data_IF_771468683536
#
_entry.id   IF_771468683536
#
_cell.length_a   1.000
_cell.length_b   1.000
_cell.length_c   1.000
_cell.angle_alpha   90.00
_cell.angle_beta   90.00
_cell.angle_gamma   90.00
#
_symmetry.space_group_name_H-M   'P 1'
#
loop_
_entity.id
_entity.type
_entity.pdbx_description
1 polymer ?
#
# COMPACT_ATOMS: atom_id res chain seq x y z
N UNK A 1 7.68 13.22 -26.26
CA UNK A 1 8.19 12.62 -27.67
C UNK A 1 7.28 12.97 -28.69
N UNK A 2 7.30 12.70 -29.94
CA UNK A 2 6.71 13.15 -31.65
C UNK A 2 5.66 13.04 -30.65
N UNK A 3 5.32 11.83 -30.35
CA UNK A 3 3.73 11.49 -30.36
C UNK A 3 2.76 12.34 -29.23
N UNK A 4 3.65 12.77 -28.38
CA UNK A 4 3.34 13.63 -27.52
C UNK A 4 3.05 15.34 -28.11
N UNK A 5 3.73 15.77 -28.78
CA UNK A 5 3.59 16.76 -29.87
C UNK A 5 2.43 16.81 -31.15
N UNK A 6 2.24 15.58 -31.48
CA UNK A 6 1.49 15.14 -32.54
C UNK A 6 -0.37 15.53 -31.76
N UNK A 7 -0.30 15.11 -30.52
CA UNK A 7 -1.68 14.99 -30.03
C UNK A 7 -1.47 17.06 -29.35
N UNK A 8 -0.64 17.50 -28.80
CA UNK A 8 -0.71 18.42 -28.50
C UNK A 8 -1.56 19.45 -29.52
N UNK A 9 -1.12 19.25 -30.76
CA UNK A 9 -1.05 20.06 -31.86
C UNK A 9 -2.80 19.70 -32.35
N UNK A 10 -2.97 18.36 -32.42
CA UNK A 10 -4.51 18.17 -32.41
C UNK A 10 -5.07 18.50 -31.53
N UNK A 11 -5.05 18.80 -30.38
CA UNK A 11 -5.95 19.34 -29.00
C UNK A 11 -6.26 20.86 -29.17
N UNK A 12 -4.87 21.87 -29.93
CA UNK A 12 -5.13 22.78 -30.06
C UNK A 12 -6.24 22.91 -31.16
N UNK A 13 -6.68 22.20 -32.21
CA UNK A 13 -6.91 22.15 -33.41
C UNK A 13 -8.57 21.65 -33.03
N UNK A 14 -8.64 20.81 -31.93
CA UNK A 14 -10.16 20.61 -31.84
C UNK A 14 -10.38 22.01 -30.81
N UNK A 15 -10.16 22.56 -29.97
CA UNK A 15 -10.07 23.54 -29.08
C UNK A 15 -10.63 24.83 -30.04
N UNK A 16 -9.99 25.02 -31.54
CA UNK A 16 -10.06 26.00 -31.85
C UNK A 16 -11.56 25.63 -32.72
N UNK A 17 -11.75 24.50 -33.00
CA UNK A 17 -12.84 24.34 -33.47
C UNK A 17 -14.33 24.01 -32.91
N UNK A 18 -13.76 24.13 -31.53
CA UNK A 18 -15.50 23.49 -30.67
C UNK A 18 -16.15 24.21 -30.51
N UNK A 19 -16.08 25.66 -30.86
CA UNK A 19 -17.19 26.46 -30.95
C UNK A 19 -18.41 26.53 -32.49
N UNK A 20 -17.28 25.69 -33.28
CA UNK A 20 -18.47 25.79 -34.62
C UNK A 20 -18.82 24.12 -34.61
N UNK A 21 -18.60 23.12 -33.87
CA UNK A 21 -19.03 22.08 -34.31
C UNK A 21 -20.66 21.93 -33.54
N UNK A 22 -21.24 21.00 -34.48
CA UNK A 22 -22.67 20.82 -33.96
C UNK A 22 -22.56 19.80 -32.80
N UNK A 23 -23.43 19.55 -32.17
CA UNK A 23 -23.69 18.61 -31.06
C UNK A 23 -23.10 17.44 -31.60
N UNK A 24 -24.09 16.49 -32.58
CA UNK A 24 -23.68 15.57 -32.76
C UNK A 24 -21.82 14.76 -33.18
N UNK A 25 -21.14 16.19 -34.10
CA UNK A 25 -19.56 16.06 -33.92
C UNK A 25 -18.86 16.06 -32.61
N UNK A 26 -19.50 16.73 -31.58
CA UNK A 26 -18.97 17.22 -30.37
C UNK A 26 -19.29 15.80 -29.61
N UNK A 27 -20.13 14.84 -29.48
CA UNK A 27 -20.41 13.54 -29.27
C UNK A 27 -19.53 13.04 -29.80
N UNK A 28 -19.42 12.41 -31.36
CA UNK A 28 -18.43 11.80 -31.59
C UNK A 28 -16.93 11.87 -31.42
N UNK A 29 -16.83 13.22 -31.25
CA UNK A 29 -15.29 13.72 -30.35
C UNK A 29 -15.08 13.14 -29.42
N UNK A 30 -16.08 13.19 -28.12
CA UNK A 30 -16.65 12.67 -26.91
C UNK A 30 -16.33 11.36 -27.26
N UNK A 31 -17.02 10.71 -27.77
CA UNK A 31 -16.92 8.58 -28.33
C UNK A 31 -15.75 8.32 -28.52
N UNK A 32 -14.84 9.23 -29.38
CA UNK A 32 -13.33 9.00 -29.78
C UNK A 32 -12.27 8.62 -28.36
N UNK A 33 -12.56 9.94 -27.85
CA UNK A 33 -11.35 10.08 -26.80
C UNK A 33 -11.73 9.40 -25.62
N UNK A 34 -13.10 9.12 -25.31
CA UNK A 34 -13.36 7.64 -23.87
C UNK A 34 -12.50 6.53 -24.47
N UNK A 35 -12.83 5.86 -25.86
CA UNK A 35 -12.55 4.87 -26.55
C UNK A 35 -10.86 4.70 -26.29
N UNK A 36 -10.35 6.26 -26.34
CA UNK A 36 -8.76 6.56 -26.64
C UNK A 36 -7.94 5.68 -25.58
N UNK A 37 -9.01 6.63 -24.53
CA UNK A 37 -8.66 6.57 -23.13
C UNK A 37 -8.73 5.59 -22.32
N UNK A 38 -9.90 4.07 -22.53
CA UNK A 38 -10.45 2.87 -22.77
C UNK A 38 -9.27 2.37 -22.96
N UNK A 39 -9.07 2.57 -23.76
CA UNK A 39 -7.81 1.48 -24.45
C UNK A 39 -6.33 1.84 -24.22
N UNK A 40 -6.28 2.92 -23.50
CA UNK A 40 -4.62 3.52 -23.18
C UNK A 40 -4.67 2.72 -21.55
N UNK A 41 -5.77 2.91 -21.19
CA UNK A 41 -6.30 2.24 -18.98
C UNK A 41 -6.54 0.48 -19.78
N UNK A 42 -6.77 -0.31 -20.67
CA UNK A 42 -7.09 -1.36 -20.49
C UNK A 42 -5.80 -2.19 -20.01
N UNK A 43 -6.25 -2.86 -19.13
CA UNK A 43 -5.20 -4.36 -18.88
C UNK A 43 -5.51 -5.47 -19.89
N UNK A 44 -5.08 -6.37 -19.55
CA UNK A 44 -5.18 -7.60 -19.39
C UNK A 44 -5.00 -8.78 -19.26
N UNK A 45 -5.43 -9.68 -18.87
CA UNK A 45 -5.11 -11.45 -17.74
C UNK A 45 -4.84 -12.00 -18.55
N UNK A 46 -3.94 -12.58 -18.59
CA UNK A 46 -3.64 -14.30 -19.52
C UNK A 46 -2.89 -15.21 -18.09
N UNK A 47 -3.93 -16.38 -17.95
CA UNK A 47 -4.23 -17.04 -17.17
C UNK A 47 -3.11 -18.44 -17.22
N UNK A 48 -2.27 -18.35 -18.31
CA UNK A 48 -0.81 -19.03 -18.71
C UNK A 48 0.24 -17.79 -18.47
N UNK A 49 0.33 -16.51 -18.25
CA UNK A 49 1.25 -15.61 -17.89
C UNK A 49 1.32 -15.96 -16.53
N UNK A 50 -0.01 -15.77 -15.78
CA UNK A 50 0.09 -15.87 -13.72
C UNK A 50 0.16 -17.08 -13.50
N UNK A 51 -0.39 -18.37 -14.62
CA UNK A 51 0.35 -19.74 -13.87
C UNK A 51 2.29 -19.44 -14.19
N UNK A 52 3.16 -19.21 -14.90
CA UNK A 52 4.46 -18.92 -15.21
C UNK A 52 5.05 -17.92 -13.97
N UNK A 53 4.39 -17.41 -14.18
CA UNK A 53 5.11 -16.54 -13.36
C UNK A 53 5.06 -16.11 -11.42
N UNK A 54 3.71 -17.33 -11.68
CA UNK A 54 3.82 -17.96 -9.84
C UNK A 54 4.88 -18.94 -9.52
N UNK A 55 5.02 -19.53 -10.76
CA UNK A 55 6.17 -20.98 -10.83
C UNK A 55 7.19 -20.60 -10.63
N UNK A 56 7.69 -19.38 -11.72
CA UNK A 56 9.00 -18.90 -11.66
C UNK A 56 9.03 -18.03 -10.23
N UNK A 57 8.50 -16.91 -9.68
CA UNK A 57 8.79 -16.19 -8.83
C UNK A 57 9.08 -16.44 -7.41
N UNK A 58 9.30 -17.53 -6.96
CA UNK A 58 9.62 -17.99 -5.98
C UNK A 58 11.00 -18.56 -6.29
N UNK A 59 11.32 -19.03 -7.45
CA UNK A 59 12.77 -19.31 -7.73
C UNK A 59 13.58 -18.56 -8.28
N UNK A 60 13.03 -17.07 -9.02
CA UNK A 60 13.84 -15.57 -8.65
C UNK A 60 13.70 -15.03 -7.28
N UNK A 61 12.44 -15.26 -6.97
CA UNK A 61 12.87 -14.52 -5.37
C UNK A 61 13.90 -15.28 -4.68
N UNK A 62 13.86 -16.38 -4.40
CA UNK A 62 14.58 -17.32 -3.77
C UNK A 62 16.24 -17.17 -4.28
N UNK A 63 16.53 -17.43 -5.65
CA UNK A 63 17.65 -16.88 -6.04
C UNK A 63 18.32 -15.51 -6.08
N UNK A 64 17.55 -14.53 -5.51
CA UNK A 64 17.27 -12.85 -5.43
C UNK A 64 18.38 -13.37 -3.90
N UNK A 65 16.91 -14.03 -3.52
CA UNK A 65 17.00 -14.26 -1.70
C UNK A 65 17.95 -14.86 -1.07
N UNK A 66 18.54 -15.43 -1.80
CA UNK A 66 19.53 -16.75 -1.36
C UNK A 66 20.72 -17.30 -2.54
N UNK A 67 21.57 -16.66 -3.24
CA UNK A 67 22.28 -17.51 -3.99
C UNK A 67 23.63 -18.72 -3.55
N UNK A 68 23.13 -18.54 -2.36
CA UNK A 68 23.97 -20.17 -1.80
C UNK A 68 23.17 -20.76 -2.01
N UNK A 69 21.60 -21.01 -2.03
CA UNK A 69 20.49 -22.31 -2.37
C UNK A 69 20.72 -22.56 -3.94
N UNK A 70 21.15 -21.28 -4.91
CA UNK A 70 21.20 -22.08 -6.25
C UNK A 70 22.19 -22.82 -6.58
N UNK A 71 23.42 -22.91 -5.58
CA UNK A 71 24.50 -23.85 -5.59
C UNK A 71 24.64 -24.97 -4.50
N UNK A 72 23.30 -24.97 -3.90
CA UNK A 72 23.16 -26.46 -3.01
C UNK A 72 21.77 -26.84 -3.70
N UNK A 73 21.59 -26.65 -4.60
CA UNK A 73 19.98 -27.04 -5.31
C UNK A 73 19.02 -26.66 -4.24
N UNK A 74 18.85 -25.93 -2.71
CA UNK A 74 17.93 -26.08 -2.66
C UNK A 74 17.59 -24.34 -2.53
N UNK A 75 16.28 -24.21 -3.76
CA UNK A 75 15.68 -23.16 -3.80
C UNK A 75 15.00 -22.83 -2.13
N UNK A 76 15.79 -21.56 -2.37
CA UNK A 76 15.40 -21.26 -0.42
C UNK A 76 13.60 -20.72 -0.18
N UNK A 77 12.99 -21.55 0.10
CA UNK A 77 11.41 -21.56 0.33
C UNK A 77 11.27 -20.28 1.15
N UNK A 78 11.16 -18.90 0.42
CA UNK A 78 10.86 -17.51 0.56
C UNK A 78 9.61 -16.72 1.78
N UNK A 79 8.84 -18.12 1.81
CA UNK A 79 7.82 -18.24 2.71
C UNK A 79 8.07 -18.36 4.35
N UNK A 80 9.47 -18.53 4.61
CA UNK A 80 9.54 -18.27 5.84
C UNK A 80 10.56 -16.98 6.14
N UNK A 81 10.51 -15.86 5.06
CA UNK A 81 10.79 -14.45 5.54
C UNK A 81 9.93 -13.62 4.87
N UNK A 82 8.63 -13.83 4.37
CA UNK A 82 7.03 -13.14 3.86
C UNK A 82 6.34 -13.60 4.99
N UNK A 83 5.96 -13.06 6.27
CA UNK A 83 4.66 -13.28 7.17
C UNK A 83 3.16 -12.87 6.32
N UNK A 84 2.50 -13.86 5.96
CA UNK A 84 1.01 -13.56 5.62
C UNK A 84 0.41 -13.78 6.59
N UNK A 85 -0.67 -12.70 7.18
CA UNK A 85 -1.49 -12.69 8.57
C UNK A 85 -2.67 -12.16 8.24
N UNK A 86 -3.53 -12.60 8.92
CA UNK A 86 -4.70 -12.06 8.84
C UNK A 86 -5.92 -13.26 8.37
N UNK A 87 -7.37 -13.20 8.60
CA UNK A 87 -8.57 -13.64 8.44
C UNK A 87 -8.38 -14.58 7.11
N UNK A 88 -7.30 -14.95 6.96
CA UNK A 88 -7.04 -15.70 5.23
C UNK A 88 -8.84 -16.90 4.94
N UNK A 89 -8.91 -17.54 6.00
CA UNK A 89 -9.88 -18.21 5.52
C UNK A 89 -11.00 -17.44 5.00
N UNK A 90 -11.64 -16.47 6.15
CA UNK A 90 -13.04 -15.67 5.86
C UNK A 90 -12.56 -15.11 4.27
N UNK A 91 -11.35 -14.54 3.98
CA UNK A 91 -11.27 -13.64 2.68
C UNK A 91 -11.04 -14.81 1.59
N UNK A 92 -11.13 -16.08 2.09
CA UNK A 92 -11.33 -17.34 0.88
C UNK A 92 -12.55 -17.34 0.57
N UNK A 93 -13.35 -17.46 1.65
CA UNK A 93 -15.07 -17.36 1.47
C UNK A 93 -15.46 -16.26 1.36
N UNK A 94 -15.08 -15.14 1.25
CA UNK A 94 -15.83 -13.90 0.77
C UNK A 94 -15.48 -13.58 -0.82
N UNK A 95 -14.10 -14.15 -1.28
CA UNK A 95 -13.84 -14.62 -2.49
C UNK A 95 -14.74 -15.36 -3.38
N UNK A 96 -15.30 -16.63 -2.75
CA UNK A 96 -16.37 -17.48 -3.36
C UNK A 96 -17.70 -16.77 -3.32
N UNK A 97 -18.34 -15.91 -2.28
CA UNK A 97 -19.26 -15.27 -2.30
C UNK A 97 -19.82 -14.18 -2.96
N UNK A 98 -18.20 -13.14 -3.46
CA UNK A 98 -18.37 -12.28 -4.42
C UNK A 98 -16.79 -11.73 -4.69
N UNK A 99 -16.86 -10.30 -4.97
CA UNK A 99 -15.94 -9.88 -6.11
C UNK A 99 -15.00 -9.34 -4.66
N UNK A 100 -13.63 -9.18 -4.69
CA UNK A 100 -12.47 -8.70 -3.54
C UNK A 100 -12.02 -7.36 -3.86
N UNK A 101 -11.87 -6.61 -3.49
CA UNK A 101 -11.09 -5.29 -3.56
C UNK A 101 -9.78 -5.00 -2.66
N UNK A 102 -8.76 -5.21 -2.89
CA UNK A 102 -8.04 -5.11 -1.82
C UNK A 102 -7.22 -3.49 -2.27
N UNK A 103 -7.02 -3.15 -0.29
CA UNK A 103 -6.83 -1.88 -0.34
C UNK A 103 -5.59 -1.72 0.73
N UNK A 104 -4.45 -1.99 -0.22
CA UNK A 104 -3.44 -2.18 0.85
C UNK A 104 -2.29 -0.57 1.38
N UNK A 105 -1.88 -0.19 1.88
CA UNK A 105 -0.83 0.98 2.15
C UNK A 105 -0.29 0.67 1.32
N UNK A 106 0.80 1.89 0.73
CA UNK A 106 1.92 1.66 0.09
C UNK A 106 3.36 2.60 0.36
N UNK A 107 3.95 1.97 0.12
CA UNK A 107 5.70 2.17 0.84
C UNK A 107 6.68 2.14 0.02
N UNK A 108 6.59 1.28 -1.11
CA UNK A 108 7.58 0.68 -1.63
C UNK A 108 6.93 0.46 -3.53
N UNK A 109 7.91 0.13 -4.18
CA UNK A 109 7.70 0.15 -5.85
C UNK A 109 7.68 -1.61 -5.42
N UNK A 110 8.46 -2.22 -4.53
CA UNK A 110 8.18 -3.97 -4.60
C UNK A 110 6.48 -4.22 -4.02
N UNK A 111 5.84 -3.49 -3.75
CA UNK A 111 4.60 -3.58 -2.92
C UNK A 111 4.11 -4.58 -4.13
N UNK A 112 3.71 -4.15 -5.26
CA UNK A 112 2.86 -4.88 -6.06
C UNK A 112 3.15 -6.08 -6.62
N UNK A 113 4.56 -6.46 -6.29
CA UNK A 113 5.24 -7.94 -6.35
C UNK A 113 5.17 -8.65 -5.07
N UNK A 114 5.08 -8.02 -4.04
CA UNK A 114 4.99 -8.74 -2.78
C UNK A 114 3.64 -8.96 -2.92
N UNK A 115 2.58 -7.75 -2.87
CA UNK A 115 1.48 -8.58 -2.61
C UNK A 115 0.80 -9.34 -3.38
N UNK A 116 1.00 -9.34 -4.87
CA UNK A 116 0.90 -10.74 -5.85
C UNK A 116 1.51 -11.57 -4.94
N UNK A 117 2.54 -12.28 -4.67
CA UNK A 117 2.93 -13.35 -3.86
C UNK A 117 2.29 -13.63 -2.95
N UNK A 118 1.97 -12.46 -1.85
CA UNK A 118 1.16 -13.06 -0.83
C UNK A 118 -0.41 -13.15 -1.20
N UNK A 119 -0.99 -12.92 -1.82
CA UNK A 119 -2.11 -13.30 -2.12
C UNK A 119 -1.96 -14.87 -2.89
N UNK A 120 -1.02 -15.22 -3.88
CA UNK A 120 -1.03 -16.72 -3.88
C UNK A 120 -0.63 -17.44 -3.05
N UNK A 121 0.30 -16.93 -2.24
CA UNK A 121 0.56 -18.18 -0.81
C UNK A 121 -0.53 -18.28 -0.14
N UNK A 122 -1.52 -17.04 0.43
CA UNK A 122 -2.66 -16.97 0.64
C UNK A 122 -3.35 -17.67 0.16
N UNK A 123 -3.80 -18.29 -1.21
CA UNK A 123 -4.82 -19.42 -1.80
C UNK A 123 -5.93 -17.84 -2.26
N UNK A 124 -5.49 -16.70 -2.33
CA UNK A 124 -6.36 -16.06 -2.67
C UNK A 124 -6.46 -15.58 -4.13
N UNK A 125 -7.95 -15.03 -5.04
CA UNK A 125 -7.49 -14.94 -6.21
C UNK A 125 -6.54 -14.26 -6.74
N UNK A 126 -5.93 -13.71 -7.88
CA UNK A 126 -4.94 -12.56 -8.45
C UNK A 126 -5.91 -11.41 -8.79
N UNK A 127 -5.63 -10.59 -8.60
CA UNK A 127 -6.42 -9.20 -8.85
C UNK A 127 -5.56 -8.74 -9.53
N UNK A 128 -6.17 -7.63 -10.66
CA UNK A 128 -5.94 -6.83 -11.36
C UNK A 128 -5.92 -5.81 -10.86
N UNK A 129 -5.09 -4.79 -11.30
CA UNK A 129 -4.10 -3.39 -10.43
C UNK A 129 -3.68 -2.76 -11.08
N UNK A 130 -4.48 -1.32 -10.47
CA UNK A 130 -3.61 -0.18 -10.88
C UNK A 130 -2.05 0.14 -11.11
N UNK A 131 -1.62 0.46 -12.24
CA UNK A 131 -0.10 0.63 -12.13
C UNK A 131 0.29 1.90 -13.11
N UNK A 132 1.45 2.13 -12.36
CA UNK A 132 1.95 4.05 -13.11
C UNK A 132 2.12 3.49 -14.48
N UNK A 133 2.21 4.66 -15.62
CA UNK A 133 2.32 4.54 -16.27
C UNK A 133 3.76 4.61 -17.00
N UNK A 134 4.54 4.92 -16.62
CA UNK A 134 6.25 4.98 -16.21
C UNK A 134 7.01 3.52 -15.83
N UNK A 135 5.76 2.64 -15.13
CA UNK A 135 6.41 1.17 -14.95
C UNK A 135 6.19 0.31 -16.27
N UNK A 136 5.65 0.59 -17.12
CA UNK A 136 5.65 -0.17 -18.79
C UNK A 136 6.31 0.51 -19.67
N UNK A 137 7.49 1.76 -19.04
CA UNK A 137 8.43 2.01 -20.01
C UNK A 137 9.16 1.16 -20.37
N UNK A 138 9.91 0.03 -20.06
CA UNK A 138 10.31 -1.26 -20.30
C UNK A 138 9.74 -1.91 -21.09
N UNK A 139 9.78 -2.82 -21.84
CA UNK A 139 9.16 -4.27 -22.79
C UNK A 139 8.94 -4.93 -22.21
N UNK A 140 10.03 -5.71 -21.42
CA UNK A 140 10.04 -6.74 -20.71
C UNK A 140 8.85 -6.52 -19.71
N UNK A 141 9.04 -5.72 -18.50
CA UNK A 141 8.37 -5.34 -17.32
C UNK A 141 6.93 -5.10 -17.75
N UNK A 142 6.71 -4.28 -18.61
CA UNK A 142 5.17 -4.19 -19.52
C UNK A 142 4.74 -5.26 -19.99
N UNK A 143 5.06 -6.13 -20.52
CA UNK A 143 5.00 -7.32 -21.33
C UNK A 143 3.90 -7.70 -19.80
N UNK A 144 4.76 -8.38 -18.58
CA UNK A 144 4.43 -9.33 -17.73
C UNK A 144 3.27 -8.32 -16.96
N UNK A 145 3.46 -7.11 -16.65
CA UNK A 145 2.57 -6.37 -15.89
C UNK A 145 0.97 -6.32 -16.44
N UNK A 146 1.45 -5.95 -18.17
CA UNK A 146 -0.37 -6.02 -18.89
C UNK A 146 -0.58 -7.75 -18.62
N UNK A 147 -0.22 -8.55 -19.18
CA UNK A 147 -0.84 -9.77 -18.91
C UNK A 147 -0.88 -10.33 -17.63
N UNK A 148 -0.85 -9.48 -16.54
CA UNK A 148 -0.77 -10.17 -15.25
C UNK A 148 -2.14 -8.97 -15.04
N UNK A 149 -2.95 -8.32 -15.34
CA UNK A 149 -4.16 -7.85 -14.97
C UNK A 149 -3.34 -6.63 -14.37
N UNK A 150 -2.74 -5.86 -15.17
CA UNK A 150 -2.17 -4.58 -14.37
C UNK A 150 -2.98 -3.51 -15.46
N UNK A 151 -3.64 -2.86 -15.10
CA UNK A 151 -4.07 -1.26 -16.31
C UNK A 151 -3.18 0.21 -15.48
N UNK A 152 -3.14 0.64 -17.01
CA UNK A 152 -2.09 1.87 -17.06
C UNK A 152 -3.18 3.23 -16.25
N UNK A 153 -2.71 3.41 -15.25
CA UNK A 153 -2.95 4.85 -14.76
C UNK A 153 -1.73 6.08 -15.00
N UNK A 154 -2.31 6.86 -15.79
CA UNK A 154 -1.19 8.18 -16.13
C UNK A 154 -1.39 8.97 -15.61
N UNK A 155 -1.22 9.71 -14.11
CA UNK A 155 -0.95 10.42 -13.10
C UNK A 155 -0.64 11.80 -13.21
N UNK A 156 -0.27 12.32 -14.51
CA UNK A 156 -0.17 13.50 -15.26
C UNK A 156 -1.66 13.93 -15.73
N UNK A 157 -2.45 13.12 -16.22
CA UNK A 157 -3.55 13.16 -16.75
C UNK A 157 -5.13 14.20 -15.44
N UNK A 158 -4.86 15.36 -15.73
CA UNK A 158 -6.03 15.67 -14.60
C UNK A 158 -7.27 15.52 -15.57
N UNK A 159 -7.92 15.69 -16.29
CA UNK A 159 -8.91 15.78 -16.76
C UNK A 159 -9.85 15.03 -16.41
N UNK A 160 -11.38 15.45 -16.13
CA UNK A 160 -12.22 15.09 -15.53
C UNK A 160 -12.78 13.50 -16.13
N UNK A 161 -12.78 13.81 -17.62
CA UNK A 161 -13.08 12.31 -18.61
C UNK A 161 -12.51 11.15 -18.13
N UNK A 162 -10.84 11.73 -18.27
CA UNK A 162 -9.98 10.60 -18.04
C UNK A 162 -10.16 9.79 -16.44
N UNK A 163 -10.19 10.82 -15.29
CA UNK A 163 -10.45 10.21 -14.17
C UNK A 163 -12.29 9.24 -14.28
N UNK A 164 -12.68 9.70 -14.94
CA UNK A 164 -14.46 9.11 -15.19
C UNK A 164 -13.95 7.72 -16.13
N UNK A 165 -13.52 8.16 -16.93
CA UNK A 165 -13.05 6.48 -17.54
C UNK A 165 -12.36 5.19 -17.17
N UNK A 166 -11.14 6.17 -16.17
CA UNK A 166 -10.85 5.18 -15.51
C UNK A 166 -11.81 4.63 -14.11
N UNK A 167 -12.43 5.46 -13.59
CA UNK A 167 -13.02 4.70 -12.68
C UNK A 167 -14.52 3.61 -12.93
N UNK A 168 -14.99 3.90 -14.39
CA UNK A 168 -16.13 3.21 -14.73
C UNK A 168 -15.54 1.72 -15.22
N UNK A 169 -13.82 1.73 -15.42
CA UNK A 169 -13.17 0.95 -16.15
C UNK A 169 -12.96 -0.30 -15.28
N UNK A 170 -12.75 0.36 -13.89
CA UNK A 170 -12.86 -0.25 -12.62
C UNK A 170 -14.04 -0.96 -11.97
N UNK A 171 -14.83 -0.26 -12.26
CA UNK A 171 -16.51 -0.65 -11.50
C UNK A 171 -16.82 -1.48 -12.55
N UNK A 172 -16.17 -1.72 -14.14
CA UNK A 172 -16.92 -3.06 -14.93
C UNK A 172 -16.22 -4.04 -14.53
N UNK A 173 -15.16 -3.72 -14.28
CA UNK A 173 -13.94 -4.77 -14.01
C UNK A 173 -14.46 -5.66 -12.81
N UNK A 174 -15.42 -4.54 -11.39
CA UNK A 174 -15.68 -5.30 -10.68
C UNK A 174 -16.98 -5.92 -10.68
N UNK A 175 -17.81 -5.16 -11.58
CA UNK A 175 -19.37 -5.76 -12.28
C UNK A 175 -19.05 -7.36 -12.79
N UNK A 176 -17.99 -7.40 -13.20
CA UNK A 176 -17.51 -8.64 -13.71
C UNK A 176 -16.82 -9.65 -12.86
N UNK A 177 -16.88 -9.62 -11.69
CA UNK A 177 -16.35 -10.36 -10.57
C UNK A 177 -14.52 -10.12 -10.81
N UNK A 178 -13.72 -9.42 -11.61
CA UNK A 178 -12.76 -9.21 -11.43
C UNK A 178 -12.10 -9.20 -10.25
N UNK A 179 -11.86 -9.32 -9.29
CA UNK A 179 -10.85 -8.90 -8.09
C UNK A 179 -9.87 -7.92 -8.43
N UNK A 180 -9.80 -6.78 -7.39
CA UNK A 180 -8.80 -5.89 -7.73
C UNK A 180 -8.05 -5.32 -6.81
N UNK A 181 -6.77 -4.66 -6.85
CA UNK A 181 -5.85 -4.17 -6.24
C UNK A 181 -5.51 -2.84 -6.59
N UNK A 182 -5.85 -1.76 -5.45
CA UNK A 182 -5.21 -0.40 -5.59
C UNK A 182 -4.66 0.12 -3.97
N UNK A 183 -3.86 1.02 -4.44
CA UNK A 183 -3.50 1.78 -3.05
C UNK A 183 -3.96 3.63 -2.73
N UNK A 184 -5.27 2.96 -2.21
CA UNK A 184 -5.48 4.48 -1.93
C UNK A 184 -4.76 5.72 -1.70
N UNK A 185 -3.78 5.50 -0.87
CA UNK A 185 -2.81 6.54 -0.86
C UNK A 185 -2.38 7.12 -2.31
N UNK A 186 -2.61 7.08 -3.02
CA UNK A 186 -1.93 7.06 -4.35
C UNK A 186 -0.64 7.23 -5.00
N UNK A 187 0.17 7.23 -4.06
CA UNK A 187 1.59 7.49 -4.15
C UNK A 187 2.38 7.10 -2.69
N UNK A 188 3.31 6.70 -2.89
CA UNK A 188 3.72 6.18 -1.86
C UNK A 188 3.87 7.10 -0.48
N UNK A 189 4.19 6.33 0.78
CA UNK A 189 4.00 7.03 2.02
C UNK A 189 5.85 7.72 1.85
N UNK A 190 5.56 9.15 2.00
CA UNK A 190 6.88 9.82 1.67
C UNK A 190 7.75 9.81 2.96
N UNK A 191 6.53 10.49 4.22
CA UNK A 191 7.26 10.22 5.48
C UNK A 191 7.43 8.82 6.57
N UNK A 192 6.99 7.51 5.41
CA UNK A 192 6.62 6.48 6.37
C UNK A 192 5.58 6.27 7.21
N UNK A 193 4.89 7.11 7.37
CA UNK A 193 3.49 7.41 8.38
C UNK A 193 2.55 6.60 7.73
N UNK A 194 1.94 5.91 8.02
CA UNK A 194 0.48 5.36 8.36
C UNK A 194 -0.58 6.63 7.45
N UNK A 195 -0.83 6.36 6.07
CA UNK A 195 -2.06 7.14 5.11
C UNK A 195 -3.18 7.78 6.45
N UNK A 196 -3.56 9.40 6.36
CA UNK A 196 -4.27 9.74 6.89
C UNK A 196 -6.12 9.99 5.52
N UNK A 197 -5.46 10.42 4.93
CA UNK A 197 -6.71 10.59 3.73
C UNK A 197 -6.73 9.80 2.65
N UNK A 198 -7.18 8.67 2.42
CA UNK A 198 -7.03 8.16 0.97
C UNK A 198 -7.75 8.34 0.09
N UNK A 199 -7.12 8.31 -1.18
CA UNK A 199 -7.95 8.82 -2.40
C UNK A 199 -9.40 7.70 -2.68
N UNK A 200 -10.83 8.96 -2.42
CA UNK A 200 -11.72 8.08 -2.89
C UNK A 200 -12.36 7.48 -4.02
N UNK A 201 -11.40 8.17 -5.43
CA UNK A 201 -11.83 8.34 -6.46
C UNK A 201 -12.21 6.68 -6.95
N UNK A 202 -11.36 5.49 -6.94
CA UNK A 202 -11.22 4.56 -7.19
C UNK A 202 -12.06 3.68 -6.19
N UNK A 203 -12.07 4.18 -4.69
CA UNK A 203 -13.03 3.01 -3.80
C UNK A 203 -14.89 4.09 -4.20
N UNK A 204 -14.77 4.68 -4.93
CA UNK A 204 -16.03 5.23 -5.01
C UNK A 204 -16.96 4.12 -6.05
N UNK A 205 -15.93 3.35 -7.34
CA UNK A 205 -16.08 2.30 -7.73
C UNK A 205 -16.82 1.19 -7.60
N UNK A 206 -16.13 0.94 -6.27
CA UNK A 206 -16.80 -0.62 -5.89
C UNK A 206 -18.37 -0.28 -4.81
N UNK A 207 -18.71 0.87 -4.76
CA UNK A 207 -19.76 1.38 -4.43
C UNK A 207 -20.70 1.50 -5.77
N UNK A 208 -19.93 2.02 -6.28
CA UNK A 208 -21.16 2.06 -8.08
C UNK A 208 -21.17 0.42 -8.90
N UNK A 209 -20.31 -0.47 -8.30
CA UNK A 209 -20.35 -1.76 -8.63
C UNK A 209 -21.07 -2.62 -7.83
N UNK A 210 -21.44 -2.28 -6.27
CA UNK A 210 -22.10 -3.29 -5.64
C UNK A 210 -23.59 -2.64 -6.41
N UNK A 211 -24.30 -1.17 -6.31
CA UNK A 211 -25.12 -0.49 -6.65
C UNK A 211 -25.77 -1.23 -8.12
N UNK A 212 -24.73 -1.09 -8.80
CA UNK A 212 -25.44 -1.67 -10.35
C UNK A 212 -25.71 -3.40 -9.98
N UNK A 213 -24.64 -3.88 -9.42
CA UNK A 213 -25.19 -6.13 -9.03
C UNK A 213 -26.45 -5.72 -8.46
N UNK A 214 -26.64 -4.99 -7.63
CA UNK A 214 -27.73 -5.28 -6.56
C UNK A 214 -29.42 -4.68 -8.05
N UNK A 215 -28.89 -3.88 -8.58
CA UNK A 215 -30.18 -3.42 -9.91
C UNK A 215 -30.21 -4.97 -11.01
N UNK A 216 -29.41 -5.71 -11.09
CA UNK A 216 -29.33 -6.79 -11.69
C UNK A 216 -29.29 -7.93 -11.19
N UNK A 217 -29.60 -7.71 -10.06
CA UNK A 217 -30.04 -8.95 -9.04
C UNK A 217 -28.60 -10.06 -9.57
N UNK A 218 -27.53 -9.64 -9.71
CA UNK A 218 -26.73 -10.36 -10.25
C UNK A 218 -26.09 -11.76 -8.80
N UNK A 219 -26.08 -12.75 -8.97
CA UNK A 219 -25.57 -14.18 -8.21
C UNK A 219 -24.28 -13.89 -8.21
N UNK A 220 -23.52 -13.74 -6.63
CA UNK A 220 -22.21 -13.91 -5.87
C UNK A 220 -21.95 -11.75 -6.18
N UNK A 221 -23.01 -10.95 -6.61
CA UNK A 221 -22.91 -9.42 -6.44
C UNK A 221 -22.32 -8.82 -5.60
N UNK A 222 -22.04 -9.63 -3.72
CA UNK A 222 -21.41 -8.82 -2.81
C UNK A 222 -20.19 -8.06 -3.60
N UNK A 223 -19.74 -7.27 -2.96
CA UNK A 223 -18.47 -6.67 -3.07
C UNK A 223 -17.53 -6.30 -1.70
N UNK A 224 -16.30 -6.93 -1.22
CA UNK A 224 -15.68 -7.14 -0.02
C UNK A 224 -14.57 -6.26 -0.06
N UNK A 225 -14.06 -5.05 0.59
CA UNK A 225 -12.78 -4.22 0.64
C UNK A 225 -12.08 -4.85 1.50
N UNK A 226 -11.21 -5.38 1.13
CA UNK A 226 -10.02 -5.68 2.15
C UNK A 226 -8.82 -5.32 2.41
N UNK A 227 -8.80 -4.33 3.92
CA UNK A 227 -7.68 -3.60 3.95
C UNK A 227 -6.13 -4.20 4.23
N UNK A 228 -5.26 -3.70 3.80
CA UNK A 228 -3.99 -4.32 4.35
C UNK A 228 -3.28 -3.93 4.21
N UNK A 229 -2.30 -3.93 5.21
CA UNK A 229 -0.55 -3.29 5.22
C UNK A 229 0.46 -4.54 4.81
N UNK A 230 1.51 -3.54 4.58
CA UNK A 230 2.59 -4.18 4.32
C UNK A 230 3.56 -3.30 5.26
N UNK A 231 4.27 -4.12 6.14
CA UNK A 231 5.32 -3.95 6.64
C UNK A 231 6.78 -4.46 6.75
N UNK A 232 7.82 -3.64 6.35
CA UNK A 232 8.92 -3.55 6.12
C UNK A 232 9.83 -3.41 7.14
N UNK A 233 11.19 -4.35 7.12
CA UNK A 233 11.75 -3.77 8.20
C UNK A 233 12.69 -2.56 7.51
N UNK A 234 12.89 -2.93 6.72
CA UNK A 234 13.96 -1.47 5.64
C UNK A 234 12.96 -1.40 4.25
N UNK A 235 12.89 -0.53 4.01
CA UNK A 235 12.06 0.27 2.97
C UNK A 235 13.29 1.22 1.99
N UNK A 236 13.29 0.27 0.82
CA UNK A 236 14.57 0.35 0.22
C UNK A 236 14.41 1.91 -0.55
N UNK A 237 13.45 2.68 -0.56
CA UNK A 237 13.40 3.91 -1.24
C UNK A 237 13.47 5.13 -0.02
N UNK A 238 13.72 4.62 1.16
CA UNK A 238 13.19 5.50 2.11
C UNK A 238 14.02 6.89 2.18
N UNK A 239 15.17 6.54 1.92
CA UNK A 239 16.36 7.81 1.62
C UNK A 239 15.35 8.70 0.88
N UNK A 240 15.08 8.56 -0.85
CA UNK A 240 14.84 9.47 -1.52
C UNK A 240 13.28 10.18 -0.52
N UNK A 241 12.05 9.38 -0.35
CA UNK A 241 11.24 9.62 0.16
C UNK A 241 10.98 10.19 0.90
N UNK A 242 11.94 10.38 2.29
CA UNK A 242 12.15 11.25 3.03
C UNK A 242 12.86 12.71 2.93
N UNK A 243 13.77 12.86 1.75
CA UNK A 243 13.88 13.78 1.67
C UNK A 243 13.07 14.24 0.44
N UNK A 244 12.30 13.87 -0.11
CA UNK A 244 11.39 14.77 -0.89
C UNK A 244 9.98 15.00 0.06
N UNK A 245 9.69 14.39 1.04
CA UNK A 245 9.27 14.41 2.20
C UNK A 245 9.24 16.45 3.06
N UNK A 246 10.59 16.26 3.37
CA UNK A 246 11.04 17.11 4.22
C UNK A 246 11.31 18.31 3.10
N UNK A 247 11.48 18.10 1.67
CA UNK A 247 11.90 19.20 0.65
C UNK A 247 10.18 20.07 0.59
N UNK A 248 9.52 19.25 0.20
CA UNK A 248 7.64 19.49 0.61
C UNK A 248 6.95 20.31 1.71
N UNK A 249 7.15 20.08 2.71
CA UNK A 249 7.10 20.64 3.65
C UNK A 249 7.59 21.73 4.04
N UNK A 250 8.68 21.81 3.99
CA UNK A 250 9.99 23.17 3.60
C UNK A 250 10.03 24.30 2.67
N UNK A 251 8.69 23.74 2.20
CA UNK A 251 8.32 24.89 0.79
C UNK A 251 9.26 25.07 -0.30
N UNK A 252 10.84 23.79 -0.20
CA UNK A 252 11.37 23.69 -1.15
C UNK A 252 10.42 22.23 -2.66
N UNK A 253 10.22 22.47 -3.52
CA UNK A 253 9.83 22.02 -4.70
C UNK A 253 10.51 21.46 -5.12
N UNK A 254 11.74 20.30 -5.42
CA UNK A 254 12.29 19.11 -6.26
C UNK A 254 11.34 18.20 -6.06
N UNK A 255 10.82 17.64 -7.22
CA UNK A 255 10.17 16.43 -7.72
C UNK A 255 11.74 16.18 -8.49
N UNK A 256 12.05 14.99 -7.27
CA UNK A 256 13.19 14.03 -7.64
C UNK A 256 12.37 12.89 -8.55
N UNK A 257 12.35 12.82 -9.96
CA UNK A 257 12.10 11.79 -10.70
C UNK A 257 12.95 10.91 -10.76
N UNK A 258 13.53 10.43 -10.23
CA UNK A 258 14.95 9.56 -10.29
C UNK A 258 14.81 8.67 -9.53
N UNK A 259 14.02 7.56 -10.38
CA UNK A 259 13.90 6.30 -10.56
C UNK A 259 14.70 5.09 -9.72
N UNK A 260 14.95 4.59 -8.62
CA UNK A 260 16.24 4.14 -8.36
C UNK A 260 16.42 2.48 -8.40
N UNK A 261 14.85 2.00 -9.10
CA UNK A 261 15.08 0.86 -9.84
C UNK A 261 15.90 0.97 -11.14
N UNK A 262 16.73 1.85 -11.38
CA UNK A 262 18.12 1.54 -12.37
C UNK A 262 19.18 1.17 -11.61
N UNK A 263 18.76 0.84 -9.93
CA UNK A 263 20.18 0.11 -9.75
C UNK A 263 19.98 -1.23 -9.08
N UNK A 264 19.73 -2.04 -10.21
CA UNK A 264 19.46 -3.35 -9.89
C UNK A 264 20.45 -4.23 -8.99
N UNK A 265 22.20 -3.85 -9.17
CA UNK A 265 22.78 -4.08 -8.33
C UNK A 265 22.60 -3.39 -6.71
N UNK A 266 22.54 -3.18 -6.45
CA UNK A 266 22.49 -2.89 -5.28
C UNK A 266 20.90 -3.13 -4.46
N UNK A 267 19.94 -3.71 -5.45
CA UNK A 267 18.65 -4.22 -4.71
C UNK A 267 18.97 -5.71 -4.75
N UNK A 268 19.95 -6.08 -5.45
CA UNK A 268 20.26 -7.63 -5.52
C UNK A 268 21.42 -7.89 -4.38
N UNK A 269 22.05 -6.94 -4.10
CA UNK A 269 22.91 -7.30 -2.66
C UNK A 269 22.22 -6.79 -1.84
N UNK A 270 21.03 -5.85 -1.46
CA UNK A 270 20.45 -5.90 -0.28
C UNK A 270 19.72 -7.27 -0.33
N UNK A 271 19.20 -7.46 -1.34
CA UNK A 271 18.04 -8.47 -1.36
C UNK A 271 18.88 -9.91 -0.60
N UNK A 272 19.82 -10.26 -1.19
CA UNK A 272 21.22 -11.09 -0.20
C UNK A 272 21.14 -10.77 1.03
N UNK A 273 20.91 -9.30 1.41
CA UNK A 273 21.28 -8.98 3.10
C UNK A 273 20.14 -8.86 4.24
N UNK A 274 19.22 -8.69 3.50
CA UNK A 274 17.80 -8.38 4.14
C UNK A 274 17.29 -9.73 4.41
N UNK A 275 17.07 -11.06 3.33
CA UNK A 275 16.95 -12.50 3.35
C UNK A 275 17.54 -13.18 3.91
N UNK A 276 18.67 -12.78 4.23
CA UNK A 276 19.63 -13.79 5.21
C UNK A 276 18.98 -13.40 6.37
N UNK A 277 17.94 -12.57 7.01
CA UNK A 277 17.09 -12.06 7.87
C UNK A 277 15.85 -13.19 8.16
N UNK A 278 15.25 -13.68 8.77
CA UNK A 278 13.63 -14.01 9.56
C UNK A 278 12.81 -13.07 9.90
N UNK A 279 11.69 -13.34 8.91
CA UNK A 279 10.37 -12.34 8.82
C UNK A 279 10.90 -10.86 8.61
N UNK A 280 11.22 -10.51 7.62
CA UNK A 280 11.92 -8.45 7.11
C UNK A 280 10.95 -8.10 6.41
N UNK A 281 9.76 -9.05 6.22
CA UNK A 281 8.13 -8.27 6.11
C UNK A 281 7.27 -8.71 5.92
N UNK A 282 6.41 -8.19 6.53
CA UNK A 282 5.27 -8.67 7.26
C UNK A 282 3.57 -7.72 6.61
N UNK A 283 3.33 -8.77 6.05
CA UNK A 283 1.78 -8.39 5.05
C UNK A 283 0.46 -9.01 5.86
N UNK A 284 -0.51 -7.86 6.85
CA UNK A 284 -1.45 -8.25 7.36
C UNK A 284 -2.70 -7.66 6.55
N UNK A 285 -3.68 -8.78 6.35
CA UNK A 285 -4.85 -8.34 5.76
C UNK A 285 -5.85 -7.97 7.11
N UNK A 286 -6.99 -7.65 6.58
CA UNK A 286 -7.84 -7.14 7.60
C UNK A 286 -9.17 -8.19 7.35
N UNK A 287 -10.07 -8.23 8.33
CA UNK A 287 -11.32 -8.47 7.80
C UNK A 287 -11.89 -7.85 6.62
N UNK A 288 -12.65 -8.33 5.76
CA UNK A 288 -13.60 -7.86 5.03
C UNK A 288 -14.49 -6.50 4.91
N UNK A 289 -14.33 -5.59 4.95
CA UNK A 289 -15.65 -4.92 5.16
C UNK A 289 -16.49 -4.33 3.93
N UNK A 290 -17.87 -4.31 3.73
CA UNK A 290 -18.87 -4.22 2.70
C UNK A 290 -18.44 -2.82 1.76
N UNK A 291 -19.11 -2.04 1.12
CA UNK A 291 -18.67 -0.98 0.15
C UNK A 291 -18.96 0.08 0.98
N UNK A 292 -19.62 0.07 1.93
CA UNK A 292 -20.72 1.09 2.83
C UNK A 292 -19.37 1.18 4.31
N UNK A 293 -18.73 0.59 4.51
CA UNK A 293 -17.72 0.59 5.07
C UNK A 293 -18.23 0.17 6.85
N UNK A 294 -19.11 -0.65 6.33
CA UNK A 294 -19.07 -1.94 7.58
C UNK A 294 -18.42 -2.89 8.00
N UNK A 295 -18.40 -3.92 8.97
CA UNK A 295 -17.31 -4.87 9.13
C UNK A 295 -18.17 -5.87 8.30
N UNK A 296 -17.83 -7.25 8.16
CA UNK A 296 -18.40 -8.67 7.40
C UNK A 296 -17.57 -9.22 8.22
N UNK A 297 -19.24 -10.30 9.06
CA UNK A 297 -18.38 -11.06 9.62
C UNK A 297 -18.14 -12.62 9.06
N UNK A 298 -17.49 -13.61 9.61
CA UNK A 298 -17.44 -14.61 9.29
C UNK A 298 -17.83 -15.45 8.53
N UNK A 299 -19.45 -15.27 8.85
CA UNK A 299 -20.53 -15.92 7.90
C UNK A 299 -20.91 -14.94 6.33
N UNK A 300 -19.76 -13.99 6.60
CA UNK A 300 -20.19 -12.87 5.07
C UNK A 300 -21.20 -11.71 5.08
N UNK A 301 -21.91 -11.91 6.28
CA UNK A 301 -22.92 -10.83 6.73
C UNK A 301 -22.44 -9.13 7.17
N UNK A 302 -22.83 -8.17 6.75
CA UNK A 302 -22.53 -6.82 7.33
C UNK A 302 -22.77 -7.02 8.50
N UNK A 303 -21.79 -6.24 9.67
CA UNK A 303 -22.28 -5.85 11.10
C UNK A 303 -22.29 -4.16 11.16
N UNK A 304 -23.18 -3.45 11.26
CA UNK A 304 -23.64 -2.09 11.26
C UNK A 304 -22.46 -1.43 12.86
N UNK A 305 -22.10 -0.19 12.79
CA UNK A 305 -21.44 0.56 14.32
C UNK A 305 -21.87 0.12 15.66
N UNK A 306 -23.50 -0.48 15.33
CA UNK A 306 -24.14 -0.55 17.20
C UNK A 306 -23.73 -2.24 17.19
N UNK A 307 -23.01 -3.24 16.00
CA UNK A 307 -22.89 -4.71 15.85
C UNK A 307 -23.99 -5.44 15.71
N UNK A 308 -24.78 -4.82 14.81
CA UNK A 308 -26.28 -5.18 14.11
C UNK A 308 -26.05 -6.22 12.95
N UNK A 309 -26.17 -6.82 12.40
CA UNK A 309 -26.43 -7.73 10.85
C UNK A 309 -27.34 -6.57 10.60
N UNK A 310 -26.95 -6.25 9.33
CA UNK A 310 -27.09 -5.47 8.25
C UNK A 310 -27.27 -6.00 7.02
N UNK A 311 -28.11 -6.06 5.74
CA UNK A 311 -28.38 -6.05 4.87
C UNK A 311 -27.52 -4.59 3.97
N UNK A 312 -26.60 -4.62 3.52
CA UNK A 312 -26.03 -3.34 2.71
C UNK A 312 -26.39 -2.78 1.62
N UNK A 313 -27.70 -3.87 0.90
CA UNK A 313 -28.11 -3.44 -0.16
C UNK A 313 -29.59 -1.91 0.28
N UNK A 314 -30.31 -2.27 1.51
CA UNK A 314 -31.06 -1.45 2.41
C UNK A 314 -30.84 -0.13 2.51
N UNK A 315 -28.65 0.34 2.22
CA UNK A 315 -28.29 1.63 2.27
C UNK A 315 -28.29 2.45 0.68
N UNK A 316 -28.86 1.55 -0.20
CA UNK A 316 -29.03 2.13 -1.65
C UNK A 316 -30.12 2.13 -2.02
N UNK A 317 -30.87 1.39 -1.87
CA UNK A 317 -32.52 1.13 -2.38
C UNK A 317 -33.46 1.71 -1.54
N UNK A 318 -34.46 2.45 -2.59
CA UNK A 318 -35.66 3.41 -2.32
C UNK A 318 -36.96 2.36 -1.36
N UNK A 319 -37.60 3.13 -0.82
CA UNK A 319 -38.75 2.09 -0.49
C UNK A 319 -39.44 1.35 -1.23
N UNK A 320 -39.29 1.55 -2.81
CA UNK A 320 -40.13 0.36 -3.86
C UNK A 320 -38.74 -0.58 -3.90
N UNK A 321 -38.17 -1.16 -2.80
CA UNK A 321 -36.51 -1.80 -3.40
C UNK A 321 -35.71 -1.48 -4.45
N UNK A 322 -36.13 -0.72 -5.16
CA UNK A 322 -35.31 -0.27 -6.47
C UNK A 322 -33.75 0.55 -6.04
N UNK A 323 -32.62 -0.09 -6.96
CA UNK A 323 -31.50 1.16 -6.61
C UNK A 323 -31.49 2.49 -6.51
N UNK A 324 -31.56 3.33 -5.92
CA UNK A 324 -31.22 4.34 -6.26
C UNK A 324 -29.82 5.51 -6.28
N UNK A 325 -29.38 5.90 -7.10
CA UNK A 325 -28.48 6.91 -7.46
C UNK A 325 -28.11 8.33 -6.50
N UNK A 326 -27.60 8.46 -5.69
CA UNK A 326 -27.81 9.74 -5.20
C UNK A 326 -26.44 10.19 -4.62
N UNK A 327 -25.74 10.65 -5.53
CA UNK A 327 -24.64 11.22 -5.20
C UNK A 327 -24.10 11.95 -4.29
N UNK A 328 -24.82 12.30 -3.45
CA UNK A 328 -24.16 12.88 -2.09
C UNK A 328 -24.09 11.96 -1.23
N UNK A 329 -24.97 11.30 -1.37
CA UNK A 329 -25.16 9.99 -0.17
C UNK A 329 -23.91 8.73 -0.34
N UNK A 330 -23.61 8.72 -1.73
CA UNK A 330 -22.61 7.66 -2.63
C UNK A 330 -21.34 8.37 -1.31
N UNK A 331 -21.13 9.46 -1.90
CA UNK A 331 -19.96 10.52 -1.67
C UNK A 331 -19.70 10.32 -0.04
N UNK A 332 -20.49 10.68 0.85
CA UNK A 332 -20.69 10.77 2.45
C UNK A 332 -19.92 8.71 2.90
N UNK A 333 -20.95 8.05 2.41
CA UNK A 333 -20.63 6.70 2.34
C UNK A 333 -19.12 6.27 1.93
N UNK A 334 -18.66 6.74 0.88
CA UNK A 334 -17.37 6.23 0.23
C UNK A 334 -16.59 6.84 1.03
N UNK A 335 -17.00 8.24 1.83
CA UNK A 335 -15.79 8.33 2.98
C UNK A 335 -15.65 8.09 4.17
N UNK A 336 -17.38 7.27 4.82
CA UNK A 336 -17.21 6.60 6.13
C UNK A 336 -16.11 5.63 5.58
N UNK A 337 -16.20 4.67 4.59
CA UNK A 337 -15.35 3.42 4.13
C UNK A 337 -13.48 4.06 4.05
N UNK A 338 -13.49 5.38 3.60
CA UNK A 338 -12.57 5.61 3.53
C UNK A 338 -11.71 5.77 5.14
N UNK A 339 -12.66 6.47 6.24
CA UNK A 339 -12.72 6.42 7.37
C UNK A 339 -12.15 5.52 8.23
N UNK A 340 -12.97 4.29 7.85
CA UNK A 340 -12.75 3.02 8.26
C UNK A 340 -11.54 2.10 7.96
N UNK A 341 -11.48 2.74 6.27
CA UNK A 341 -9.85 2.08 6.05
C UNK A 341 -8.52 2.28 6.54
N UNK A 342 -8.90 3.63 7.09
CA UNK A 342 -7.55 4.41 8.22
C UNK A 342 -7.36 3.98 9.63
N UNK A 343 -8.67 3.62 9.75
CA UNK A 343 -8.93 2.98 11.53
C UNK A 343 -8.30 1.51 11.20
N UNK A 344 -8.86 0.94 10.27
CA UNK A 344 -7.86 -0.62 10.26
C UNK A 344 -6.74 -0.75 9.47
N UNK A 345 -6.26 0.17 9.44
CA UNK A 345 -4.51 0.59 8.74
C UNK A 345 -3.80 0.85 10.07
N UNK A 346 -4.30 1.52 10.72
CA UNK A 346 -3.79 1.52 11.82
C UNK A 346 -3.46 0.26 13.13
N UNK A 347 -4.86 -0.37 13.20
CA UNK A 347 -5.19 -1.48 14.04
C UNK A 347 -4.17 -2.61 13.12
N UNK A 348 -3.93 -2.98 12.00
CA UNK A 348 -3.08 -3.85 10.93
C UNK A 348 -2.21 -3.73 10.77
N UNK A 349 -0.98 -2.52 11.19
CA UNK A 349 0.24 -2.19 11.17
C UNK A 349 1.04 -2.98 12.22
N UNK A 350 1.96 -3.46 11.85
CA UNK A 350 2.83 -4.03 12.36
C UNK A 350 3.98 -3.40 12.66
N UNK A 351 4.79 -3.32 13.72
CA UNK A 351 5.78 -2.65 14.17
C UNK A 351 6.89 -3.59 13.75
N UNK A 352 8.17 -3.36 13.30
CA UNK A 352 9.39 -4.10 13.14
C UNK A 352 10.14 -3.54 13.93
N UNK A 353 11.66 -4.27 13.97
CA UNK A 353 12.42 -4.34 15.01
C UNK A 353 13.22 -2.63 14.70
N UNK A 354 12.89 -2.52 13.47
CA UNK A 354 13.70 -0.60 12.92
C UNK A 354 12.91 0.39 13.51
N UNK A 355 11.26 0.22 13.28
CA UNK A 355 10.07 0.89 14.06
C UNK A 355 10.54 1.37 15.65
N UNK A 356 10.55 0.39 15.97
CA UNK A 356 10.74 0.01 17.33
C UNK A 356 11.51 0.57 18.36
N UNK A 357 13.14 0.71 17.69
CA UNK A 357 14.45 1.08 17.60
C UNK A 357 14.36 2.64 17.53
N UNK A 358 14.20 2.76 16.38
CA UNK A 358 14.15 4.09 15.63
C UNK A 358 12.80 5.17 16.71
N UNK A 359 11.80 4.57 16.77
CA UNK A 359 11.15 5.05 18.00
C UNK A 359 11.49 5.48 19.49
N UNK A 360 11.96 4.84 19.92
CA UNK A 360 12.63 4.65 21.23
C UNK A 360 13.93 5.99 21.52
N UNK A 361 14.67 5.86 20.38
CA UNK A 361 15.87 6.50 20.04
C UNK A 361 14.98 8.03 19.68
N UNK A 362 14.11 8.40 18.87
CA UNK A 362 13.66 9.69 18.30
C UNK A 362 12.87 10.33 19.60
N UNK A 363 12.01 9.45 20.24
CA UNK A 363 11.47 10.02 21.69
C UNK A 363 12.68 10.53 22.98
N UNK A 364 13.99 9.69 22.76
CA UNK A 364 14.85 10.15 23.89
C UNK A 364 15.49 11.66 23.26
N UNK A 365 15.42 11.83 22.36
CA UNK A 365 15.95 12.83 21.55
C UNK A 365 15.56 14.04 21.29
N UNK A 366 13.96 13.78 20.80
CA UNK A 366 12.73 14.49 21.30
C UNK A 366 12.86 15.30 22.76
N UNK A 367 12.91 14.70 23.79
CA UNK A 367 12.67 15.05 25.29
C UNK A 367 14.12 15.77 25.82
N UNK A 368 14.81 15.56 25.14
CA UNK A 368 16.42 15.95 25.53
C UNK A 368 16.64 17.57 24.59
N UNK A 369 15.85 17.30 23.75
CA UNK A 369 16.19 19.08 22.80
C UNK A 369 14.87 19.74 23.55
N UNK A 370 13.78 19.34 24.55
CA UNK A 370 12.63 19.54 24.93
C UNK A 370 11.65 19.74 23.42
N UNK A 371 11.94 19.52 21.97
CA UNK A 371 11.22 19.45 21.13
C UNK A 371 11.29 18.30 20.50
N UNK A 372 9.63 17.77 19.61
CA UNK A 372 9.40 17.10 18.63
C UNK A 372 9.54 17.68 17.38
N UNK A 373 9.58 19.00 17.24
CA UNK A 373 10.17 19.54 15.78
C UNK A 373 11.00 18.74 14.76
N UNK A 374 10.82 18.32 13.89
CA UNK A 374 11.99 17.27 12.93
C UNK A 374 13.24 18.45 12.43
N UNK A 375 13.10 19.54 12.43
CA UNK A 375 13.49 20.60 11.45
C UNK A 375 14.67 21.58 12.89
N UNK A 376 14.44 21.30 13.78
CA UNK A 376 15.17 21.96 14.92
C UNK A 376 15.91 20.25 14.96
N UNK A 377 15.46 18.93 15.19
CA UNK A 377 16.20 18.05 15.77
C UNK A 377 17.17 17.67 14.79
N UNK A 378 17.21 17.88 12.76
CA UNK A 378 18.07 17.73 12.17
C UNK A 378 18.85 18.70 12.12
N UNK A 379 18.97 19.79 12.96
CA UNK A 379 20.11 20.92 12.89
C UNK A 379 20.98 20.24 13.95
N UNK A 380 20.76 19.76 15.06
CA UNK A 380 21.12 19.46 15.89
C UNK A 380 22.29 18.26 15.62
N UNK A 381 22.33 17.20 14.13
CA UNK A 381 23.04 17.06 13.75
C UNK A 381 22.87 15.17 13.89
N UNK A 382 24.02 14.23 14.37
CA UNK A 382 24.07 13.39 15.83
C UNK A 382 23.25 13.55 16.62
N UNK A 383 22.63 12.15 17.04
CA UNK A 383 21.83 12.27 18.24
C UNK A 383 22.53 10.86 18.69
N UNK A 384 22.84 10.59 20.09
CA UNK A 384 22.99 9.12 21.05
C UNK A 384 21.78 8.85 22.02
N UNK A 385 21.59 7.86 22.43
CA UNK A 385 20.73 7.31 23.28
C UNK A 385 21.52 5.86 24.09
N UNK A 386 21.51 6.19 25.32
CA UNK A 386 21.94 5.03 26.14
C UNK A 386 21.93 3.61 25.82
N UNK A 387 21.72 2.29 25.38
CA UNK A 387 21.75 1.17 24.98
C UNK A 387 20.31 0.93 25.77
N UNK A 388 20.88 0.73 27.28
CA UNK A 388 20.06 0.26 28.39
C UNK A 388 18.50 0.87 28.44
N UNK A 389 18.56 2.51 28.22
CA UNK A 389 17.31 3.39 28.53
C UNK A 389 16.93 2.91 27.12
N UNK A 390 16.87 2.48 26.06
CA UNK A 390 16.10 2.08 25.04
C UNK A 390 15.50 0.92 25.10
N UNK A 391 16.40 -0.07 25.28
CA UNK A 391 16.06 -1.42 26.06
C UNK A 391 15.06 -1.50 26.77
N UNK A 392 14.90 -0.47 27.99
CA UNK A 392 13.44 0.05 28.79
C UNK A 392 12.43 0.39 28.00
N UNK A 393 12.63 1.11 27.56
CA UNK A 393 11.74 1.89 26.31
C UNK A 393 10.81 0.53 25.99
N UNK A 394 11.08 -0.18 25.50
CA UNK A 394 10.94 -0.97 24.20
C UNK A 394 10.28 -2.02 25.15
N UNK A 395 10.77 -2.51 26.74
CA UNK A 395 10.23 -3.13 27.05
C UNK A 395 8.93 -2.77 27.91
N UNK A 396 8.68 -1.32 28.07
CA UNK A 396 7.60 -0.31 28.64
C UNK A 396 6.52 -0.47 27.37
N UNK A 397 7.14 -0.18 26.33
CA UNK A 397 6.08 0.00 25.05
C UNK A 397 5.28 -1.38 25.25
N UNK A 398 6.18 -2.47 25.25
CA UNK A 398 5.53 -3.90 24.70
C UNK A 398 4.64 -4.46 26.12
N UNK A 399 4.83 -4.02 27.33
CA UNK A 399 4.16 -3.83 28.60
C UNK A 399 2.38 -3.04 28.19
N UNK A 400 2.98 -1.67 27.87
CA UNK A 400 1.72 -0.62 28.18
C UNK A 400 0.76 -1.06 26.36
N UNK A 401 1.33 -1.77 25.05
CA UNK A 401 0.58 -1.81 23.83
C UNK A 401 -0.13 -3.81 25.00
N UNK A 402 0.10 -4.73 25.67
CA UNK A 402 -0.61 -5.41 25.96
C UNK A 402 -1.08 -5.01 26.57
N UNK A 403 -1.43 -3.97 27.94
CA UNK A 403 -2.09 -3.61 28.39
C UNK A 403 -3.14 -2.99 28.22
N UNK A 404 -3.08 -2.43 26.75
CA UNK A 404 -4.11 -1.96 26.04
C UNK A 404 -5.04 -2.95 25.70
N UNK A 405 -4.59 -4.04 25.53
CA UNK A 405 -4.80 -5.47 23.83
C UNK A 405 -4.28 -5.21 22.86
N UNK A 406 -3.50 -4.25 22.99
CA UNK A 406 -2.81 -3.58 21.63
C UNK A 406 -2.00 -4.63 20.83
N UNK A 407 -1.44 -5.92 21.76
CA UNK A 407 -0.41 -6.28 21.47
C UNK A 407 0.46 -6.80 19.50
N UNK A 408 -1.32 -6.86 19.15
CA UNK A 408 -1.41 -7.36 17.73
C UNK A 408 -0.75 -6.34 16.63
N UNK A 409 -0.01 -5.46 17.01
CA UNK A 409 1.02 -4.77 16.29
C UNK A 409 2.17 -4.89 16.31
N UNK A 410 2.34 -5.57 17.40
CA UNK A 410 3.86 -6.24 17.12
C UNK A 410 3.56 -7.70 16.56
N UNK A 411 4.29 -8.26 15.63
CA UNK A 411 4.60 -9.53 14.98
C UNK A 411 4.68 -10.20 16.31
N UNK A 412 4.16 -11.75 16.25
CA UNK A 412 4.07 -12.66 17.38
C UNK A 412 5.59 -12.86 17.91
N UNK A 413 6.52 -13.37 17.06
CA UNK A 413 7.98 -13.12 17.45
C UNK A 413 8.76 -12.15 18.09
N UNK A 414 8.34 -10.87 17.83
CA UNK A 414 8.81 -9.82 18.55
C UNK A 414 7.54 -9.83 20.17
N UNK A 415 6.84 -10.19 20.04
CA UNK A 415 6.48 -10.11 21.24
C UNK A 415 6.68 -10.45 22.82
N UNK A 416 7.52 -11.50 22.11
CA UNK A 416 8.68 -12.44 23.22
C UNK A 416 9.98 -12.46 23.18
N UNK A 417 10.72 -11.65 22.09
CA UNK A 417 11.92 -11.71 22.18
C UNK A 417 12.42 -10.98 23.23
N UNK A 418 13.69 -11.09 23.48
CA UNK A 418 14.27 -10.15 24.45
C UNK A 418 14.47 -8.59 24.20
N UNK A 419 14.12 -7.45 24.70
CA UNK A 419 14.81 -6.09 23.79
C UNK A 419 15.67 -5.90 23.43
N UNK A 420 16.75 -6.75 23.97
CA UNK A 420 18.34 -6.46 23.81
C UNK A 420 18.42 -7.16 22.21
N UNK A 421 17.86 -8.29 22.15
CA UNK A 421 18.08 -9.18 20.43
C UNK A 421 17.23 -8.00 19.45
N UNK A 422 15.98 -7.10 19.96
CA UNK A 422 15.36 -6.29 19.35
C UNK A 422 16.15 -5.46 18.70
N UNK A 423 17.17 -4.57 19.73
CA UNK A 423 17.82 -3.52 18.92
C UNK A 423 18.53 -4.38 18.38
N UNK A 424 20.04 -5.33 18.49
CA UNK A 424 20.53 -6.04 17.81
C UNK A 424 20.42 -6.59 16.48
N UNK A 425 18.70 -6.73 16.18
CA UNK A 425 18.33 -7.36 14.86
C UNK A 425 17.86 -5.84 13.82
N UNK A 426 17.64 -4.96 14.82
CA UNK A 426 17.02 -3.41 14.20
C UNK A 426 18.72 -2.88 13.97
N UNK A 427 19.96 -2.43 14.22
CA UNK A 427 21.15 -2.32 13.99
C UNK A 427 21.47 -3.22 12.67
N UNK A 428 21.64 -4.59 12.68
CA UNK A 428 21.79 -5.29 11.63
C UNK A 428 20.88 -4.86 10.29
N UNK A 429 19.66 -4.34 10.46
CA UNK A 429 18.87 -4.15 9.24
C UNK A 429 19.34 -2.50 9.21
N UNK A 430 19.46 -1.94 9.88
CA UNK A 430 20.21 -0.48 9.21
C UNK A 430 21.44 -0.34 8.83
N UNK A 431 21.89 -1.16 9.24
CA UNK A 431 23.64 -1.55 8.58
C UNK A 431 23.64 -1.50 7.09
N UNK A 432 22.43 -2.13 6.84
CA UNK A 432 22.54 -3.38 5.61
C UNK A 432 22.28 -2.41 3.92
N UNK A 433 21.96 -1.71 4.21
CA UNK A 433 21.30 -0.87 2.95
C UNK A 433 21.66 0.40 2.41
N UNK A 434 21.13 1.28 3.44
CA UNK A 434 21.58 2.93 3.39
C UNK A 434 22.55 2.93 3.29
N UNK A 435 22.86 4.05 2.70
CA UNK A 435 24.22 4.97 1.80
C UNK A 435 25.03 5.26 3.71
N UNK A 436 24.30 5.00 4.74
CA UNK A 436 25.04 5.56 6.33
C UNK A 436 24.33 4.31 6.59
N UNK A 437 24.81 3.93 7.79
CA UNK A 437 23.69 3.34 8.69
C UNK A 437 22.81 4.16 9.22
N UNK A 438 21.65 4.06 9.77
CA UNK A 438 20.70 4.58 10.06
C UNK A 438 20.96 4.82 11.57
N UNK A 439 21.33 3.86 12.58
CA UNK A 439 21.69 3.86 14.13
C UNK A 439 23.25 2.70 13.95
N UNK A 440 24.48 3.41 14.95
CA UNK A 440 25.29 2.47 15.15
C UNK A 440 25.53 2.49 16.44
N UNK A 441 26.21 1.29 16.52
CA UNK A 441 26.33 1.06 18.47
C UNK A 441 28.20 1.08 18.60
N UNK A 442 27.89 2.51 19.91
CA UNK A 442 29.22 2.57 20.00
C UNK A 442 29.32 2.13 21.79
N UNK A 443 30.13 1.46 22.13
CA UNK A 443 29.88 0.80 22.98
C UNK A 443 28.50 0.61 23.80
N UNK A 444 28.61 1.54 25.18
CA UNK A 444 27.08 1.53 25.29
C UNK A 444 26.11 2.62 24.97
N UNK A 445 26.45 2.64 24.07
CA UNK A 445 25.41 3.83 23.23
C UNK A 445 25.00 3.12 22.04
N UNK A 446 23.94 3.89 21.27
CA UNK A 446 23.28 3.95 20.28
C UNK A 446 23.05 5.30 19.91
N UNK A 447 23.91 5.51 18.59
CA UNK A 447 24.73 6.66 17.46
C UNK A 447 23.66 7.03 16.67
N UNK A 448 22.86 7.69 16.60
CA UNK A 448 21.39 8.01 15.37
C UNK A 448 22.88 8.80 14.33
N UNK A 449 23.14 7.96 13.26
CA UNK A 449 23.71 8.67 11.82
C UNK A 449 23.01 9.29 10.97
N UNK A 450 21.81 9.02 10.58
CA UNK A 450 20.85 9.63 9.77
C UNK A 450 19.84 9.76 10.85
N UNK A 451 19.25 11.41 11.38
CA UNK A 451 18.08 11.45 11.63
C UNK A 451 16.50 11.46 10.94
N UNK A 452 16.80 11.63 9.32
CA UNK A 452 16.43 11.53 8.43
C UNK A 452 15.59 10.34 8.47
N UNK A 453 16.33 9.36 8.03
CA UNK A 453 15.81 7.57 7.85
C UNK A 453 15.37 7.58 9.66
N UNK A 454 16.20 8.05 10.74
CA UNK A 454 15.20 7.74 11.70
C UNK A 454 14.05 7.98 12.07
N UNK A 455 13.88 9.54 11.43
CA UNK A 455 12.47 10.18 11.56
C UNK A 455 11.49 9.15 10.67
N UNK A 456 11.98 8.77 9.51
CA UNK A 456 11.34 8.24 8.49
C UNK A 456 10.57 6.76 9.03
N UNK A 457 11.57 5.92 9.81
CA UNK A 457 11.42 4.56 10.25
C UNK A 457 10.08 4.62 11.77
N UNK A 458 10.53 5.86 12.48
CA UNK A 458 10.17 6.49 13.44
C UNK A 458 8.23 6.84 13.56
N UNK A 459 8.18 7.16 12.37
CA UNK A 459 6.75 7.30 12.02
C UNK A 459 6.04 6.08 11.44
N UNK A 460 6.34 5.45 11.33
CA UNK A 460 5.51 3.86 11.24
C UNK A 460 4.60 4.11 12.70
N UNK A 461 5.08 4.31 13.50
CA UNK A 461 4.53 3.98 15.24
C UNK A 461 3.71 5.19 15.92
N UNK A 462 3.96 6.66 14.55
CA UNK A 462 3.60 8.03 15.29
C UNK A 462 1.84 7.83 15.45
N UNK A 463 1.29 6.95 14.81
CA UNK A 463 -0.66 7.08 15.47
C UNK A 463 -0.64 6.12 16.80
N UNK A 464 0.34 5.22 17.81
CA UNK A 464 -0.13 4.99 18.71
C UNK A 464 0.54 6.34 19.95
N UNK A 465 0.57 7.10 19.73
CA UNK A 465 0.79 8.49 20.68
C UNK A 465 2.54 8.19 21.42
N UNK A 466 2.42 9.34 22.02
CA UNK A 466 3.90 9.70 22.87
C UNK A 466 3.59 8.39 24.78
N UNK A 467 2.90 8.30 24.82
CA UNK A 467 2.69 8.06 25.92
C UNK A 467 2.77 6.39 26.19
N UNK A 468 3.29 5.84 25.48
CA UNK A 468 3.34 4.53 25.00
C UNK A 468 5.22 3.97 24.96
N UNK A 469 5.98 5.01 24.81
CA UNK A 469 7.15 4.55 24.62
C UNK A 469 8.13 5.30 25.34
N UNK A 470 7.43 6.59 26.36
CA UNK A 470 8.16 7.54 27.15
C UNK A 470 7.20 7.19 28.84
#
# INVERSE_FOLDING_TARGET
SSADKKRLTEWRDLARRLGSMTSEEKRRHLERLVADYAHDVCGNFKPGVYRFATRILPAVLGGILSPRSITDGSFGDPSGKIVVDGPLDQLREAADRGTLVVVPTHLSNMDSVVLGWSLYIAGLPPCTYGAGKNLFSNPFTSYFMHNLGAYRVDRRIQHALYKDVLKTYSQVLLERGYHQLFFPGGTRSRSGAIEKKPKLGLLSSALAAFQRNIAESKPHGRIYIVPATINYAITLEAETLIADFLAEEGKHRYIIEDDEFSRLGRIVDFSRRVLAMDSSLVIRYGAPLDPIGNRVDPDGESIDARGRRVDPATYVTGPDGKVEVDHQRDAEYTRALGDELVRSYRRLTVFMPTHMVARAIWDRLAAAAGTRDVYRLLRAGEGEAPVEGVRDDIARARATLAARGDSGVLAERYQSMRPGDVIDEALLMFAGYHARPVVERVGERLIARDLRLLFYYQNRTAHIGPGVWS
#
